data_IF_906628009972
#
_entry.id   IF_906628009972
#
_cell.length_a   1.000
_cell.length_b   1.000
_cell.length_c   1.000
_cell.angle_alpha   90.00
_cell.angle_beta   90.00
_cell.angle_gamma   90.00
#
_symmetry.space_group_name_H-M   'P 1'
#
loop_
_entity.id
_entity.type
_entity.pdbx_description
1 polymer ?
#
# COMPACT_ATOMS: atom_id res chain seq x y z
N UNK A 1 21.00 14.07 -40.71
CA UNK A 1 19.26 13.91 -40.04
C UNK A 1 19.53 13.40 -38.39
N UNK A 2 19.05 14.19 -37.73
CA UNK A 2 19.23 14.58 -36.26
C UNK A 2 18.79 13.62 -35.42
N UNK A 3 19.77 12.01 -35.08
CA UNK A 3 19.03 11.30 -34.19
C UNK A 3 18.41 11.29 -32.94
N UNK A 4 18.97 12.34 -31.78
CA UNK A 4 18.49 12.48 -31.06
C UNK A 4 16.71 12.72 -30.85
N UNK A 5 16.25 12.98 -32.11
CA UNK A 5 14.49 13.61 -32.24
C UNK A 5 14.06 11.81 -32.34
N UNK A 6 14.14 10.84 -32.63
CA UNK A 6 14.23 9.67 -32.90
C UNK A 6 14.56 8.45 -31.64
N UNK A 7 14.76 9.14 -31.03
CA UNK A 7 15.01 8.49 -29.16
C UNK A 7 14.05 8.67 -28.09
N UNK A 8 13.03 9.82 -28.91
CA UNK A 8 12.21 10.22 -27.70
C UNK A 8 10.66 9.17 -27.76
N UNK A 9 10.43 8.44 -27.10
CA UNK A 9 9.60 7.32 -26.63
C UNK A 9 8.01 7.29 -27.90
N UNK A 10 7.53 8.89 -27.71
CA UNK A 10 6.26 9.41 -28.62
C UNK A 10 6.56 8.43 -29.86
N UNK A 11 7.54 8.81 -30.43
CA UNK A 11 8.24 8.26 -31.88
C UNK A 11 8.26 6.39 -31.74
N UNK A 12 8.89 6.23 -30.98
CA UNK A 12 9.70 4.92 -30.57
C UNK A 12 8.48 3.44 -30.83
N UNK A 13 7.42 4.34 -30.00
CA UNK A 13 6.70 3.26 -29.82
C UNK A 13 5.96 2.87 -31.30
N UNK A 14 5.36 3.62 -32.07
CA UNK A 14 5.13 2.97 -33.69
C UNK A 14 6.12 2.19 -34.19
N UNK A 15 8.04 2.51 -34.10
CA UNK A 15 8.38 1.74 -34.62
C UNK A 15 8.47 0.27 -33.37
N UNK A 16 8.22 -0.20 -32.06
CA UNK A 16 7.81 -1.22 -31.79
C UNK A 16 6.60 -1.68 -32.34
N UNK A 17 5.39 -0.86 -32.43
CA UNK A 17 4.26 -1.42 -33.27
C UNK A 17 4.34 -2.11 -35.04
N UNK A 18 5.65 -1.30 -35.04
CA UNK A 18 5.95 -2.07 -36.63
C UNK A 18 6.81 -3.03 -36.77
N UNK A 19 7.56 -3.77 -35.64
CA UNK A 19 8.02 -4.66 -35.54
C UNK A 19 6.97 -5.79 -35.21
N UNK A 20 6.07 -5.60 -34.18
CA UNK A 20 5.17 -6.43 -33.70
C UNK A 20 4.16 -6.47 -35.29
N UNK A 21 3.97 -5.78 -36.08
CA UNK A 21 3.15 -5.69 -37.69
C UNK A 21 4.32 -7.38 -38.44
N UNK A 22 5.20 -6.84 -38.29
CA UNK A 22 6.06 -8.12 -38.73
C UNK A 22 6.55 -9.20 -38.08
N UNK A 23 5.53 -10.07 -37.05
CA UNK A 23 6.34 -10.87 -36.19
C UNK A 23 7.41 -10.88 -35.66
N UNK A 24 7.97 -9.85 -35.57
CA UNK A 24 9.47 -9.87 -34.94
C UNK A 24 9.44 -9.13 -33.00
N UNK A 25 8.52 -9.79 -32.19
CA UNK A 25 8.20 -9.45 -31.34
C UNK A 25 9.59 -9.40 -30.07
N UNK A 26 10.64 -10.34 -30.21
CA UNK A 26 11.69 -9.64 -29.34
C UNK A 26 12.57 -9.13 -29.73
N UNK A 27 12.52 -8.82 -31.10
CA UNK A 27 13.23 -7.16 -31.49
C UNK A 27 12.35 -6.22 -31.21
N UNK A 28 10.95 -6.17 -31.46
CA UNK A 28 10.28 -5.19 -30.61
C UNK A 28 10.53 -4.82 -29.43
N UNK A 29 10.90 -6.27 -28.41
CA UNK A 29 10.82 -5.99 -27.21
C UNK A 29 12.28 -5.44 -26.81
N UNK A 30 13.58 -5.40 -27.58
CA UNK A 30 14.82 -4.93 -27.69
C UNK A 30 14.97 -3.71 -28.04
N UNK A 31 14.20 -3.42 -29.16
CA UNK A 31 13.78 -1.88 -29.13
C UNK A 31 12.79 -0.77 -28.04
N UNK A 32 12.17 -1.43 -27.71
CA UNK A 32 11.37 -0.43 -26.42
C UNK A 32 12.28 -0.90 -25.23
N UNK A 33 13.35 -1.70 -24.75
CA UNK A 33 13.87 -1.58 -23.54
C UNK A 33 15.04 -0.59 -24.11
N UNK A 34 15.44 -0.67 -25.39
CA UNK A 34 16.70 0.43 -26.06
C UNK A 34 16.06 2.02 -25.70
N UNK A 35 14.75 2.22 -25.16
CA UNK A 35 14.25 3.47 -24.93
C UNK A 35 14.29 3.85 -23.70
N UNK A 36 14.65 2.99 -22.42
CA UNK A 36 14.79 3.24 -21.64
C UNK A 36 15.41 4.28 -21.07
N UNK A 37 15.84 5.49 -20.25
CA UNK A 37 16.17 6.69 -19.34
C UNK A 37 16.02 7.20 -18.11
N UNK A 38 16.76 7.77 -18.21
CA UNK A 38 16.34 8.90 -16.67
C UNK A 38 15.20 9.67 -17.34
N UNK A 39 14.91 10.46 -18.25
CA UNK A 39 14.06 11.25 -18.96
C UNK A 39 12.74 10.25 -19.82
N UNK A 40 12.69 8.92 -19.78
CA UNK A 40 12.08 8.43 -20.56
C UNK A 40 10.98 8.21 -20.07
N UNK A 41 9.53 7.97 -20.57
CA UNK A 41 8.12 7.66 -19.91
C UNK A 41 8.57 5.84 -19.43
N UNK A 42 9.16 5.67 -18.25
CA UNK A 42 9.52 4.35 -17.96
C UNK A 42 7.91 3.30 -17.48
N UNK A 43 6.65 4.18 -17.06
CA UNK A 43 5.45 3.48 -16.96
C UNK A 43 4.99 2.89 -18.01
N UNK A 44 5.36 4.12 -19.32
CA UNK A 44 4.75 3.83 -20.83
C UNK A 44 5.45 2.72 -21.69
N UNK A 45 6.74 2.26 -21.22
CA UNK A 45 7.67 1.39 -21.86
C UNK A 45 7.48 0.08 -21.37
N UNK A 46 7.64 -0.07 -19.96
CA UNK A 46 7.36 -0.84 -19.26
C UNK A 46 5.88 -1.98 -19.78
N UNK A 47 4.75 -0.83 -19.74
CA UNK A 47 3.24 -1.33 -20.41
C UNK A 47 3.52 -1.78 -21.87
N UNK A 48 3.81 -1.30 -22.60
CA UNK A 48 4.10 -1.67 -24.16
C UNK A 48 5.34 -2.99 -23.54
N UNK A 49 5.87 -3.36 -23.43
CA UNK A 49 7.17 -3.94 -23.04
C UNK A 49 6.51 -5.34 -22.21
N UNK A 50 5.26 -5.31 -21.24
CA UNK A 50 4.14 -6.34 -20.45
C UNK A 50 3.35 -6.35 -21.64
N UNK A 51 2.91 -5.86 -22.65
CA UNK A 51 1.76 -6.36 -23.48
C UNK A 51 2.44 -7.05 -24.72
N UNK A 52 3.83 -7.00 -25.08
CA UNK A 52 4.69 -7.56 -25.83
C UNK A 52 4.85 -8.93 -25.33
N UNK A 53 5.19 -9.23 -23.93
CA UNK A 53 5.60 -10.53 -23.54
C UNK A 53 4.29 -11.00 -22.87
N UNK A 54 3.16 -10.84 -22.95
CA UNK A 54 1.69 -11.33 -22.59
C UNK A 54 1.18 -12.02 -23.56
N UNK A 55 1.61 -11.15 -24.82
CA UNK A 55 0.94 -11.72 -26.50
C UNK A 55 2.23 -12.80 -26.55
N UNK A 56 2.83 -13.25 -25.96
CA UNK A 56 3.81 -14.43 -26.52
C UNK A 56 3.60 -15.39 -25.48
N UNK A 57 2.70 -15.34 -24.54
CA UNK A 57 2.44 -16.45 -23.16
C UNK A 57 3.16 -16.11 -22.30
N UNK A 58 4.07 -15.48 -22.82
CA UNK A 58 5.29 -15.39 -21.17
C UNK A 58 5.08 -14.46 -20.26
N UNK A 59 3.96 -14.71 -19.46
CA UNK A 59 3.18 -14.25 -18.55
C UNK A 59 3.97 -14.07 -17.52
N UNK A 60 4.93 -14.64 -16.62
CA UNK A 60 5.92 -15.11 -15.95
C UNK A 60 6.93 -13.92 -15.59
N UNK A 61 7.62 -13.97 -17.18
CA UNK A 61 8.52 -13.05 -17.50
C UNK A 61 7.70 -11.63 -17.15
N UNK A 62 7.19 -11.25 -18.06
CA UNK A 62 5.99 -9.98 -18.28
C UNK A 62 5.80 -10.02 -16.74
N UNK A 63 5.07 -10.74 -15.64
CA UNK A 63 5.20 -10.07 -14.22
C UNK A 63 6.57 -9.60 -14.17
N UNK A 64 7.62 -10.45 -13.65
CA UNK A 64 8.24 -10.53 -12.90
C UNK A 64 9.51 -8.74 -13.27
N UNK A 65 9.34 -8.40 -14.84
CA UNK A 65 9.95 -7.91 -15.11
C UNK A 65 8.82 -6.24 -15.40
N UNK A 66 7.91 -6.24 -15.24
CA UNK A 66 7.40 -5.21 -16.05
C UNK A 66 6.20 -4.85 -15.14
N UNK A 67 5.55 -5.88 -14.34
CA UNK A 67 4.30 -6.12 -13.79
C UNK A 67 4.02 -4.49 -12.86
N UNK A 68 5.06 -4.05 -11.80
CA UNK A 68 4.42 -3.20 -10.93
C UNK A 68 5.01 -1.61 -11.80
N UNK A 69 6.15 -1.42 -12.58
CA UNK A 69 6.58 -0.14 -12.87
C UNK A 69 5.18 -0.05 -14.48
N UNK A 70 4.81 -1.02 -14.67
CA UNK A 70 3.59 -0.53 -16.12
C UNK A 70 2.06 -0.60 -15.24
N UNK A 71 1.85 -0.82 -14.47
CA UNK A 71 0.24 -0.96 -13.62
C UNK A 71 0.57 0.10 -12.52
N UNK A 72 1.34 1.07 -12.23
CA UNK A 72 1.30 1.91 -10.95
C UNK A 72 0.40 3.32 -11.60
N UNK A 73 -1.12 3.27 -10.51
CA UNK A 73 -1.65 4.17 -10.35
C UNK A 73 -2.00 4.86 -9.67
N UNK A 74 -2.76 6.01 -9.19
CA UNK A 74 -2.94 7.34 -8.33
C UNK A 74 -2.79 6.22 -7.22
N UNK A 75 -3.45 5.66 -6.40
CA UNK A 75 -3.64 4.50 -5.54
C UNK A 75 -2.96 3.63 -5.41
N UNK A 76 -2.35 3.31 -3.90
CA UNK A 76 -1.55 1.56 -3.89
C UNK A 76 -2.65 0.55 -4.59
N UNK A 77 -4.31 1.21 -3.66
CA UNK A 77 -4.76 -0.08 -4.09
C UNK A 77 -5.23 -0.36 -5.23
N UNK A 78 -5.54 0.63 -6.35
CA UNK A 78 -5.82 0.70 -7.61
C UNK A 78 -4.39 0.04 -8.24
N UNK A 79 -3.32 0.24 -8.08
CA UNK A 79 -1.87 -0.53 -8.32
C UNK A 79 -1.83 -1.71 -8.15
N UNK A 80 -2.64 -2.42 -7.10
CA UNK A 80 -2.64 -3.64 -6.65
C UNK A 80 -3.99 -4.34 -7.34
N UNK A 81 -4.83 -3.71 -7.32
CA UNK A 81 -5.81 -4.39 -8.15
C UNK A 81 -5.73 -4.55 -9.86
N UNK A 82 -5.23 -3.60 -10.12
CA UNK A 82 -4.89 -3.31 -11.68
C UNK A 82 -4.06 -4.66 -12.25
N UNK A 83 -2.86 -5.33 -11.25
CA UNK A 83 -2.15 -6.15 -11.62
C UNK A 83 -2.91 -7.69 -11.56
N UNK A 84 -3.60 -7.74 -10.18
CA UNK A 84 -4.25 -8.68 -9.58
C UNK A 84 -5.26 -9.38 -10.70
N UNK A 85 -5.63 -8.29 -11.53
CA UNK A 85 -6.56 -8.24 -12.66
C UNK A 85 -6.06 -9.09 -14.14
N UNK A 86 -4.73 -8.47 -14.38
CA UNK A 86 -3.91 -8.73 -15.36
C UNK A 86 -3.35 -9.91 -15.20
N UNK A 87 -3.23 -10.27 -13.99
CA UNK A 87 -2.27 -11.75 -13.88
C UNK A 87 -3.01 -12.48 -12.36
N UNK A 88 -4.15 -13.19 -12.84
CA UNK A 88 -5.24 -13.85 -12.23
C UNK A 88 -4.73 -15.28 -11.30
N UNK A 89 -3.57 -15.50 -12.21
CA UNK A 89 -2.98 -17.12 -12.01
C UNK A 89 -2.05 -16.90 -10.69
N UNK A 90 -1.85 -15.42 -10.25
CA UNK A 90 -0.78 -15.41 -8.88
C UNK A 90 -1.41 -14.97 -7.80
N UNK A 91 -1.20 -15.62 -6.48
CA UNK A 91 -2.30 -15.09 -5.33
C UNK A 91 -1.79 -13.71 -5.12
N UNK A 92 -2.84 -13.21 -4.10
CA UNK A 92 -3.12 -11.64 -3.88
C UNK A 92 -1.87 -11.73 -2.56
N UNK A 93 -1.39 -12.19 -1.98
CA UNK A 93 -0.39 -12.53 -1.19
C UNK A 93 1.09 -12.12 -1.31
N UNK A 94 1.56 -13.05 -2.42
CA UNK A 94 2.48 -12.92 -3.67
C UNK A 94 2.89 -11.73 -4.08
N UNK A 95 1.46 -11.12 -5.42
CA UNK A 95 1.26 -9.75 -5.51
C UNK A 95 1.77 -8.54 -4.29
N UNK A 96 1.42 -8.80 -3.40
CA UNK A 96 1.17 -7.84 -2.03
C UNK A 96 2.57 -7.51 -1.76
N UNK A 97 3.24 -8.85 -1.10
CA UNK A 97 5.19 -9.29 -0.97
C UNK A 97 5.91 -8.24 -1.90
N UNK A 98 5.55 -8.89 -3.28
CA UNK A 98 6.36 -7.83 -4.15
C UNK A 98 6.39 -6.43 -4.37
N UNK A 99 5.01 -6.12 -4.20
CA UNK A 99 4.97 -4.68 -3.98
C UNK A 99 5.25 -4.02 -3.22
N UNK A 100 5.06 -4.33 -1.60
CA UNK A 100 5.68 -3.80 -0.30
C UNK A 100 7.80 -3.84 -0.48
N UNK A 101 7.83 -5.06 -1.45
CA UNK A 101 9.58 -5.52 -1.73
C UNK A 101 10.15 -4.05 -2.57
N UNK A 102 9.00 -3.90 -3.76
CA UNK A 102 9.13 -2.80 -4.25
C UNK A 102 9.25 -1.38 -3.95
N UNK A 103 9.01 -0.92 -2.22
CA UNK A 103 8.74 0.00 -1.87
C UNK A 103 9.14 0.45 -0.19
N UNK A 104 10.05 -0.09 -0.44
CA UNK A 104 10.96 0.06 1.42
C UNK A 104 10.54 1.60 1.90
N UNK A 105 9.93 1.44 2.95
CA UNK A 105 9.59 2.74 3.74
C UNK A 105 8.30 2.74 3.60
N UNK A 106 7.34 2.86 2.37
CA UNK A 106 6.26 3.11 1.99
C UNK A 106 4.90 1.60 2.68
N UNK A 107 5.50 1.33 3.60
CA UNK A 107 4.84 -0.30 3.87
C UNK A 107 3.49 0.41 4.26
N UNK A 108 2.76 0.77 5.04
CA UNK A 108 1.79 1.30 5.28
C UNK A 108 0.64 1.85 4.32
N UNK A 109 1.06 2.65 3.27
CA UNK A 109 0.61 2.61 2.19
C UNK A 109 -0.27 1.76 1.35
N UNK A 110 0.71 0.32 1.68
CA UNK A 110 -0.30 -0.81 1.08
C UNK A 110 -1.24 -1.72 1.84
N UNK A 111 -1.95 -1.12 3.48
CA UNK A 111 -2.59 -1.80 4.12
C UNK A 111 -4.11 -2.09 3.41
N UNK A 112 -4.26 -0.71 3.18
CA UNK A 112 -5.49 -0.41 2.24
C UNK A 112 -5.51 -1.99 1.40
N UNK A 113 -5.03 -2.05 0.39
CA UNK A 113 -4.55 -3.33 -0.77
C UNK A 113 -4.70 -5.17 0.24
N UNK A 114 -4.17 -4.88 1.07
CA UNK A 114 -3.95 -6.24 1.78
C UNK A 114 -5.31 -6.47 2.66
N UNK A 115 -6.09 -5.51 3.22
CA UNK A 115 -6.93 -5.39 3.86
C UNK A 115 -8.34 -5.87 2.75
N UNK A 116 -8.38 -4.92 1.88
CA UNK A 116 -9.15 -5.40 0.59
C UNK A 116 -9.14 -6.85 0.29
N UNK A 117 -7.97 -7.87 -0.09
CA UNK A 117 -7.46 -8.45 -0.58
C UNK A 117 -7.32 -10.01 0.55
N UNK A 118 -8.44 -9.11 1.90
CA UNK A 118 -8.76 -10.26 3.15
C UNK A 118 -7.68 -10.64 3.95
N UNK A 119 -6.47 -10.34 3.47
CA UNK A 119 -5.29 -10.95 4.51
C UNK A 119 -4.50 -9.92 4.99
N UNK A 120 -5.99 -10.63 6.37
CA UNK A 120 -5.76 -9.45 7.74
C UNK A 120 -4.68 -9.08 8.47
N UNK A 121 -3.67 -10.56 8.91
CA UNK A 121 -2.38 -10.86 9.36
C UNK A 121 -1.57 -10.15 8.83
N UNK A 122 -1.08 -9.81 7.00
CA UNK A 122 -0.60 -9.22 6.25
C UNK A 122 -0.74 -7.16 6.84
N UNK A 123 -2.25 -7.33 6.40
CA UNK A 123 -2.44 -5.50 6.99
C UNK A 123 -1.78 -4.85 8.03
N UNK A 124 -2.25 -5.68 9.58
CA UNK A 124 -2.16 -6.03 10.73
C UNK A 124 -0.49 -5.58 10.52
N UNK A 125 0.25 -5.94 9.69
CA UNK A 125 1.73 -6.02 10.32
C UNK A 125 2.23 -4.65 9.06
N UNK A 126 1.62 -4.84 8.26
CA UNK A 126 1.53 -3.27 7.76
C UNK A 126 1.50 -2.22 8.13
N UNK A 127 0.14 -1.82 9.00
CA UNK A 127 -0.50 -1.13 9.64
C UNK A 127 0.47 -0.63 10.98
N UNK A 128 1.40 -1.55 11.24
CA UNK A 128 2.35 -1.18 12.68
C UNK A 128 3.84 -0.67 11.49
N UNK A 129 4.21 -1.26 10.72
CA UNK A 129 5.78 -1.10 10.22
C UNK A 129 5.78 0.10 9.57
N UNK A 130 5.05 0.84 9.41
CA UNK A 130 4.86 1.98 8.37
C UNK A 130 3.72 2.92 8.18
N UNK A 131 3.54 4.21 8.29
CA UNK A 131 2.78 5.16 8.24
C UNK A 131 1.62 4.58 7.20
N UNK A 132 0.06 4.45 7.66
CA UNK A 132 -0.89 4.71 7.08
C UNK A 132 -1.83 5.59 8.01
N UNK A 133 -2.82 6.50 7.00
CA UNK A 133 -3.71 6.87 7.48
C UNK A 133 -4.33 6.41 8.84
N UNK A 134 -4.44 7.72 10.28
CA UNK A 134 -4.92 6.94 10.92
C UNK A 134 -6.27 7.30 10.94
N UNK A 135 -7.24 8.03 9.86
CA UNK A 135 -8.64 7.98 9.87
C UNK A 135 -9.38 6.41 9.09
N UNK A 136 -7.80 5.99 8.44
CA UNK A 136 -8.45 4.68 7.38
C UNK A 136 -8.34 3.48 9.13
N UNK A 137 -7.05 3.52 9.58
CA UNK A 137 -7.11 2.32 10.39
C UNK A 137 -8.03 2.74 11.48
N UNK A 138 -8.64 3.42 12.23
CA UNK A 138 -9.50 3.93 13.01
C UNK A 138 -10.84 3.33 12.04
N UNK A 139 -11.13 3.28 10.75
CA UNK A 139 -12.39 3.19 10.61
C UNK A 139 -12.23 1.48 10.11
N UNK A 140 -11.43 0.95 9.81
CA UNK A 140 -10.93 -0.33 9.73
C UNK A 140 -10.86 -1.25 11.19
N UNK A 141 -10.56 -0.43 12.39
CA UNK A 141 -10.91 -1.01 13.82
C UNK A 141 -12.19 -1.27 13.71
N UNK A 142 -13.30 -0.40 13.71
CA UNK A 142 -14.30 0.00 13.73
C UNK A 142 -15.24 -1.27 13.11
N UNK A 143 -15.11 -0.85 11.88
CA UNK A 143 -16.14 -2.35 10.64
C UNK A 143 -15.14 -3.06 10.93
N UNK A 144 -13.93 -4.27 11.88
CA UNK A 144 -13.59 -5.25 11.65
C UNK A 144 -13.99 -5.90 13.12
N UNK A 145 -14.10 -4.86 14.74
CA UNK A 145 -14.12 -5.21 15.82
C UNK A 145 -15.12 -6.55 15.97
N UNK A 146 -16.46 -6.81 15.61
CA UNK A 146 -17.07 -7.86 15.59
C UNK A 146 -16.83 -9.66 15.01
N UNK A 147 -15.75 -8.96 13.54
CA UNK A 147 -15.60 -10.08 12.93
C UNK A 147 -14.37 -10.17 13.00
N UNK A 148 -13.41 -10.00 13.32
CA UNK A 148 -11.77 -9.68 13.64
C UNK A 148 -11.39 -8.96 14.46
N UNK A 149 -11.63 -9.09 15.97
CA UNK A 149 -11.42 -8.90 17.04
C UNK A 149 -9.68 -8.12 17.28
N UNK A 150 -9.05 -9.07 17.25
CA UNK A 150 -7.50 -8.91 16.86
C UNK A 150 -6.76 -7.94 15.97
N UNK A 151 -7.45 -8.36 14.96
CA UNK A 151 -6.78 -7.30 13.56
C UNK A 151 -7.52 -6.04 14.03
N UNK A 152 -8.74 -5.65 14.33
CA UNK A 152 -9.31 -4.76 14.83
C UNK A 152 -8.35 -3.91 16.09
N UNK A 153 -7.66 -4.38 16.92
CA UNK A 153 -7.07 -4.03 17.88
C UNK A 153 -5.79 -3.61 17.21
N UNK A 154 -5.13 -4.38 16.63
CA UNK A 154 -4.20 -3.91 15.77
C UNK A 154 -3.79 -2.49 14.99
N UNK A 155 -5.04 -2.25 14.32
CA UNK A 155 -5.56 -1.41 13.37
C UNK A 155 -5.81 -0.08 14.54
N UNK A 156 -6.84 0.34 15.65
CA UNK A 156 -6.58 1.14 16.75
C UNK A 156 -5.76 1.44 17.19
N UNK A 157 -4.46 0.41 17.74
CA UNK A 157 -3.56 1.05 18.23
C UNK A 157 -2.29 1.84 16.82
N UNK A 158 -2.11 0.86 15.93
CA UNK A 158 -1.39 1.63 15.03
C UNK A 158 -2.07 3.12 14.79
N UNK A 159 -3.20 3.16 14.41
CA UNK A 159 -3.97 4.68 14.49
C UNK A 159 -3.51 5.44 15.80
N UNK A 160 -3.70 5.26 16.82
CA UNK A 160 -3.13 6.32 18.00
C UNK A 160 -1.60 6.40 17.69
N UNK A 161 -0.96 5.42 17.62
CA UNK A 161 0.67 5.32 17.45
C UNK A 161 0.82 6.30 16.01
N UNK A 162 0.19 6.36 14.68
CA UNK A 162 0.42 7.48 13.84
C UNK A 162 0.30 8.84 14.32
N UNK A 163 -0.91 8.75 14.59
CA UNK A 163 -1.52 10.04 15.29
C UNK A 163 -0.25 10.99 16.27
N UNK A 164 0.09 9.94 17.18
CA UNK A 164 1.12 10.71 18.14
C UNK A 164 2.65 10.58 17.91
N UNK A 165 2.63 10.22 16.36
CA UNK A 165 3.90 10.41 15.56
C UNK A 165 3.95 11.50 14.58
N UNK A 166 2.42 12.07 14.78
CA UNK A 166 2.25 13.28 13.54
C UNK A 166 1.84 12.91 12.03
N UNK A 167 1.15 11.75 11.65
CA UNK A 167 1.06 11.58 10.72
C UNK A 167 -0.67 12.02 10.43
N UNK A 168 -0.93 11.83 9.19
CA UNK A 168 -2.30 12.26 8.95
C UNK A 168 -2.46 13.73 8.66
N UNK A 169 -3.67 13.97 7.65
CA UNK A 169 -4.25 15.31 7.35
C UNK A 169 -5.47 16.08 8.24
N UNK A 170 -4.74 17.00 8.66
CA UNK A 170 -6.04 17.83 9.61
C UNK A 170 -5.88 16.96 10.72
N UNK A 171 -5.14 16.43 12.03
CA UNK A 171 -5.80 15.38 12.68
C UNK A 171 -6.09 16.21 13.82
N UNK A 172 -7.43 15.84 14.60
CA UNK A 172 -7.74 16.61 16.05
C UNK A 172 -7.74 15.58 16.90
N UNK A 173 -8.40 16.58 17.97
CA UNK A 173 -8.51 15.70 19.39
C UNK A 173 -9.59 14.48 19.37
N UNK A 174 -10.68 15.02 18.49
CA UNK A 174 -11.90 14.20 17.78
C UNK A 174 -11.36 12.86 17.07
N UNK A 175 -10.54 12.88 16.09
CA UNK A 175 -9.81 11.73 15.54
C UNK A 175 -9.10 10.72 16.65
N UNK A 176 -8.28 11.59 18.03
CA UNK A 176 -7.76 10.45 18.75
C UNK A 176 -9.04 9.67 19.61
N UNK A 177 -10.24 10.47 20.03
CA UNK A 177 -11.47 9.87 20.81
C UNK A 177 -11.86 8.39 19.97
N UNK A 178 -12.06 9.25 18.32
CA UNK A 178 -12.51 8.10 17.34
C UNK A 178 -11.77 6.55 17.47
N UNK A 179 -10.31 6.82 17.31
CA UNK A 179 -9.33 6.07 17.23
C UNK A 179 -9.36 4.79 18.78
N UNK A 180 -9.61 5.84 19.84
CA UNK A 180 -9.39 5.39 21.36
C UNK A 180 -10.77 4.72 21.24
N UNK A 181 -12.13 5.19 21.18
CA UNK A 181 -13.55 4.25 20.99
C UNK A 181 -13.61 3.17 20.19
N UNK A 182 -13.01 3.10 19.09
CA UNK A 182 -13.00 1.97 17.84
C UNK A 182 -12.34 0.84 18.48
N UNK A 183 -10.92 1.17 19.10
CA UNK A 183 -10.29 0.20 19.75
C UNK A 183 -10.44 -0.39 20.63
N UNK A 184 -11.52 0.04 21.83
CA UNK A 184 -11.94 -0.01 23.00
C UNK A 184 -13.19 -1.45 22.79
N UNK A 185 -13.93 -0.47 21.44
CA UNK A 185 -14.64 -1.77 20.89
C UNK A 185 -13.80 -3.09 20.95
N UNK A 186 -13.08 -3.05 19.84
CA UNK A 186 -12.40 -4.47 19.29
C UNK A 186 -11.67 -4.69 20.81
N UNK A 187 -11.47 -4.64 21.81
CA UNK A 187 -10.87 -4.66 22.85
C UNK A 187 -11.74 -5.79 23.98
N UNK A 188 -12.92 -4.96 24.08
CA UNK A 188 -14.29 -5.59 24.68
C UNK A 188 -14.36 -6.77 23.75
N UNK A 189 -14.66 -6.67 22.70
CA UNK A 189 -14.73 -7.84 21.82
C UNK A 189 -13.74 -9.35 21.41
N UNK A 190 -12.45 -8.88 21.70
CA UNK A 190 -11.27 -9.63 22.42
C UNK A 190 -11.54 -10.01 23.80
N UNK A 191 -12.26 -9.84 24.68
CA UNK A 191 -12.20 -10.08 25.58
C UNK A 191 -11.45 -9.52 27.31
N UNK A 192 -10.63 -8.07 26.50
CA UNK A 192 -9.69 -8.01 27.51
C UNK A 192 -10.76 -6.41 27.86
N UNK A 193 -10.31 -6.59 29.29
CA UNK A 193 -10.64 -4.85 29.77
C UNK A 193 -10.46 -3.93 29.67
N UNK A 194 -11.67 -2.70 29.33
CA UNK A 194 -11.20 -1.60 29.50
C UNK A 194 -9.75 -0.93 30.69
N UNK A 195 -9.55 -1.27 31.26
CA UNK A 195 -8.86 -1.20 32.62
C UNK A 195 -7.12 -1.61 31.85
N UNK A 196 -7.37 -2.84 31.72
CA UNK A 196 -6.36 -3.30 31.09
C UNK A 196 -5.44 -2.43 29.39
N UNK A 197 -6.77 -1.98 28.36
CA UNK A 197 -6.07 -1.52 27.68
C UNK A 197 -5.87 0.13 28.19
N UNK A 198 -6.69 0.51 28.95
CA UNK A 198 -6.27 1.78 29.58
C UNK A 198 -4.77 1.82 30.06
N UNK A 199 -4.62 0.82 30.84
CA UNK A 199 -2.89 0.51 31.21
C UNK A 199 -2.31 0.40 30.35
N UNK A 200 -2.59 -0.44 29.22
CA UNK A 200 -1.49 -0.85 28.43
C UNK A 200 -1.06 0.59 27.27
N UNK A 201 -2.28 1.60 26.89
CA UNK A 201 -2.47 2.73 26.12
C UNK A 201 -1.35 3.71 27.46
N UNK A 202 -1.70 3.49 28.39
CA UNK A 202 -0.89 4.62 28.99
C UNK A 202 0.59 4.33 29.56
N UNK A 203 1.05 2.89 29.20
CA UNK A 203 2.46 2.67 29.51
C UNK A 203 2.91 2.79 27.83
N UNK A 204 2.08 2.82 26.55
CA UNK A 204 2.75 3.23 25.74
C UNK A 204 2.73 4.30 25.58
N UNK A 205 2.30 5.38 25.76
CA UNK A 205 2.02 6.76 25.48
C UNK A 205 2.76 7.72 26.75
N UNK A 206 2.90 7.46 28.06
CA UNK A 206 3.60 8.13 29.47
C UNK A 206 4.41 8.20 28.73
N UNK A 207 5.75 7.66 27.76
CA UNK A 207 6.99 7.77 27.72
C UNK A 207 7.87 9.37 27.57
N UNK A 208 6.50 9.92 27.44
CA UNK A 208 6.90 11.31 26.86
C UNK A 208 5.76 12.72 27.57
N UNK A 209 4.91 13.10 28.85
CA UNK A 209 4.30 14.00 29.25
C UNK A 209 4.86 15.07 28.86
N UNK A 210 3.83 15.84 27.75
CA UNK A 210 3.95 16.84 27.11
C UNK A 210 4.07 17.21 25.50
N UNK A 211 4.40 16.24 25.14
CA UNK A 211 4.64 15.93 23.71
C UNK A 211 3.83 14.75 23.12
N UNK A 212 3.57 13.64 23.65
CA UNK A 212 2.16 12.68 23.29
C UNK A 212 0.51 13.75 23.13
N UNK A 213 0.56 13.85 21.86
CA UNK A 213 -1.13 14.45 21.67
C UNK A 213 -1.94 12.97 22.67
N UNK A 214 -1.65 11.81 22.21
CA UNK A 214 -2.90 10.62 22.23
C UNK A 214 -2.72 10.57 23.81
N UNK A 215 -1.39 11.17 24.57
CA UNK A 215 -1.74 10.89 26.27
C UNK A 215 -2.07 12.08 26.84
N UNK A 216 -1.78 13.02 26.31
CA UNK A 216 -2.90 14.32 26.05
C UNK A 216 -4.29 14.77 26.22
N UNK A 217 -4.92 13.86 25.05
CA UNK A 217 -6.42 13.67 25.03
C UNK A 217 -6.58 12.74 26.15
N UNK A 218 -5.93 11.97 26.18
CA UNK A 218 -6.40 10.51 27.16
C UNK A 218 -6.36 10.41 28.55
N UNK A 219 -5.83 11.50 28.73
CA UNK A 219 -5.73 11.65 30.21
C UNK A 219 -6.64 11.32 31.19
N UNK A 220 -7.86 12.09 30.96
CA UNK A 220 -8.86 11.69 31.51
C UNK A 220 -9.51 10.32 32.17
N UNK A 221 -9.19 9.76 30.84
CA UNK A 221 -9.44 8.06 30.65
C UNK A 221 -9.21 7.20 31.65
N UNK A 222 -7.34 7.53 31.81
CA UNK A 222 -6.90 6.82 32.72
C UNK A 222 -6.64 7.12 34.19
N UNK A 223 -7.73 7.99 34.35
CA UNK A 223 -8.04 8.12 35.90
C UNK A 223 -9.01 7.49 36.86
N UNK A 224 -9.82 5.94 36.04
CA UNK A 224 -10.10 5.08 36.76
C UNK A 224 -9.75 4.16 37.01
#
# INVERSE_FOLDING_TARGET
MNGARLSWWGYRQYGVDALIALNRSTEALRYAEASRGPNAPAAAIARKCEAILLSLGMTDEAYRRYAIEANQATTHLATFRAIAKKYPDRSSDSILHDLVASSPGAEGKWFAAAKDAGLLDLAASLAMRGPADPRTLTRAARDFAGQAPAFAMTCGTAALQWIDAGFGYEITSGDVLDAYSSLSQAALASGMTRDELNRQLRNQFAARPGHSVVATVLAHHWVT
#
